data_IF_471448993097
#
_entry.id   IF_471448993097
#
_cell.length_a   1.000
_cell.length_b   1.000
_cell.length_c   1.000
_cell.angle_alpha   90.00
_cell.angle_beta   90.00
_cell.angle_gamma   90.00
#
_symmetry.space_group_name_H-M   'P 1'
#
loop_
_entity.id
_entity.type
_entity.pdbx_description
1 polymer ?
#
# COMPACT_ATOMS: atom_id res chain seq x y z
N UNK A 1 8.54 -19.67 -5.21
CA UNK A 1 7.67 -18.73 -4.79
C UNK A 1 7.58 -17.88 -3.74
N UNK A 2 7.66 -16.22 -3.91
CA UNK A 2 8.17 -15.34 -3.22
C UNK A 2 6.21 -14.91 -2.90
N UNK A 3 6.17 -14.48 -1.47
CA UNK A 3 4.45 -13.93 -1.41
C UNK A 3 5.24 -12.41 -1.50
N UNK A 4 4.42 -11.73 -1.16
CA UNK A 4 4.28 -10.37 -1.96
C UNK A 4 3.43 -9.12 -0.77
N UNK A 5 4.05 -8.36 -0.20
CA UNK A 5 3.81 -7.92 0.76
C UNK A 5 3.93 -5.67 0.55
N UNK A 6 2.99 -5.15 0.93
CA UNK A 6 2.59 -3.80 0.49
C UNK A 6 2.58 -3.52 1.91
N UNK A 7 4.08 -1.91 1.77
CA UNK A 7 4.29 -1.28 2.76
C UNK A 7 3.38 0.08 2.39
N UNK A 8 2.89 0.52 3.20
CA UNK A 8 3.15 2.36 2.98
C UNK A 8 4.20 2.69 3.56
N UNK A 9 4.77 3.42 2.75
CA UNK A 9 6.00 4.46 2.95
C UNK A 9 5.19 5.61 3.51
N UNK A 10 4.89 5.51 4.67
CA UNK A 10 5.03 6.66 5.05
C UNK A 10 6.09 7.41 5.45
N UNK A 11 6.30 8.63 5.01
CA UNK A 11 7.73 8.75 4.84
C UNK A 11 8.49 9.54 6.30
N UNK A 12 8.29 9.16 7.25
CA UNK A 12 8.75 9.05 8.53
C UNK A 12 9.30 7.84 9.19
N UNK A 13 9.78 6.58 7.86
CA UNK A 13 10.83 5.59 8.27
C UNK A 13 12.14 6.10 8.56
N UNK A 14 12.23 7.31 8.37
CA UNK A 14 13.68 7.90 8.75
C UNK A 14 14.75 7.67 9.88
N UNK A 15 14.37 7.19 10.26
CA UNK A 15 15.28 7.03 11.88
C UNK A 15 15.05 5.35 12.39
N UNK A 16 14.44 4.01 11.70
CA UNK A 16 14.33 3.08 12.27
C UNK A 16 14.22 1.48 11.55
N UNK A 17 16.15 1.65 11.41
CA UNK A 17 16.31 0.56 10.83
C UNK A 17 15.94 -0.44 9.85
N UNK A 18 14.44 0.11 9.11
CA UNK A 18 14.29 -1.04 8.25
C UNK A 18 14.47 -0.91 6.57
N UNK A 19 15.47 0.36 6.36
CA UNK A 19 15.73 -0.01 5.20
C UNK A 19 16.71 -1.43 4.68
N UNK A 20 17.51 -1.31 5.50
CA UNK A 20 18.55 -3.05 5.18
C UNK A 20 17.51 -3.89 5.55
N UNK A 21 16.35 -4.24 5.98
CA UNK A 21 15.39 -5.07 5.81
C UNK A 21 14.69 -5.18 4.71
N UNK A 22 14.09 -4.14 4.19
CA UNK A 22 13.64 -4.00 2.80
C UNK A 22 14.71 -4.44 1.83
N UNK A 23 15.19 -4.08 1.94
CA UNK A 23 16.74 -4.76 0.79
C UNK A 23 16.93 -6.58 1.17
N UNK A 24 16.72 -6.68 2.36
CA UNK A 24 17.15 -8.39 2.43
C UNK A 24 15.82 -9.02 2.68
N UNK A 25 14.91 -8.26 2.16
CA UNK A 25 13.12 -9.19 1.86
C UNK A 25 13.64 -9.79 0.62
N UNK A 26 13.08 -11.22 1.21
CA UNK A 26 12.77 -12.14 -0.40
C UNK A 26 10.97 -11.47 -0.41
N UNK A 27 10.67 -10.78 -0.33
CA UNK A 27 8.94 -10.61 -0.59
C UNK A 27 9.04 -9.55 -1.41
N UNK A 28 8.12 -9.25 -2.92
CA UNK A 28 7.79 -8.58 -3.74
C UNK A 28 7.17 -7.39 -3.02
N UNK A 29 8.11 -6.12 -3.05
CA UNK A 29 7.67 -4.71 -2.47
C UNK A 29 6.56 -3.96 -3.74
N UNK A 30 5.21 -3.22 -2.92
CA UNK A 30 4.77 -2.72 -3.79
C UNK A 30 4.17 -1.28 -3.31
N UNK A 31 4.04 -0.15 -3.59
CA UNK A 31 3.32 1.20 -3.06
C UNK A 31 2.32 0.75 -3.31
N UNK A 32 0.94 1.67 -2.63
CA UNK A 32 -0.07 1.38 -2.94
C UNK A 32 -0.58 3.23 -2.52
N UNK A 33 -0.55 4.31 -2.97
CA UNK A 33 -0.06 5.55 -2.01
C UNK A 33 -1.31 6.55 -3.08
N UNK A 34 -2.48 7.22 -2.15
CA UNK A 34 -3.40 8.47 -3.17
C UNK A 34 -2.01 9.38 -2.53
N UNK A 35 -1.46 9.81 -3.86
CA UNK A 35 -0.45 10.76 -3.53
C UNK A 35 -0.23 11.32 -5.33
N UNK A 36 1.75 11.11 -5.94
CA UNK A 36 1.48 11.32 -7.56
C UNK A 36 2.80 10.60 -7.31
N UNK A 37 2.97 10.37 -8.83
CA UNK A 37 4.14 9.79 -9.27
C UNK A 37 5.60 10.38 -8.52
N UNK A 38 5.36 11.90 -9.28
CA UNK A 38 6.63 12.86 -8.95
C UNK A 38 7.15 12.79 -7.63
N UNK A 39 5.93 13.09 -6.46
CA UNK A 39 6.33 13.04 -5.26
C UNK A 39 6.58 11.67 -4.61
N UNK A 40 6.14 10.81 -4.84
CA UNK A 40 6.71 9.35 -4.76
C UNK A 40 8.10 9.04 -4.72
N UNK A 41 8.32 8.79 -6.21
CA UNK A 41 9.40 8.95 -6.95
C UNK A 41 10.67 9.43 -6.27
N UNK A 42 10.63 10.84 -6.19
CA UNK A 42 11.23 11.81 -5.86
C UNK A 42 11.97 11.55 -4.08
N UNK A 43 10.78 11.02 -3.43
CA UNK A 43 11.59 10.64 -2.29
C UNK A 43 11.95 8.71 -2.52
N UNK A 44 11.35 8.14 -3.17
CA UNK A 44 12.35 6.83 -3.09
C UNK A 44 13.63 6.94 -3.81
N UNK A 45 13.57 7.89 -4.50
CA UNK A 45 15.48 7.99 -5.48
C UNK A 45 16.05 8.52 -4.25
N UNK A 46 15.74 9.71 -3.32
CA UNK A 46 16.50 10.26 -2.53
C UNK A 46 16.42 9.50 -1.24
N UNK A 47 16.49 8.29 -0.79
CA UNK A 47 16.19 7.25 -0.02
C UNK A 47 16.95 6.59 -0.68
N UNK A 48 16.95 6.20 -1.87
CA UNK A 48 17.69 4.67 -2.64
C UNK A 48 17.34 3.69 -2.16
N UNK A 49 15.81 3.86 -2.29
CA UNK A 49 14.79 2.83 -2.51
C UNK A 49 13.77 2.77 -3.55
N UNK A 50 14.07 3.12 -4.33
CA UNK A 50 13.20 3.08 -5.91
C UNK A 50 12.94 1.56 -6.55
N UNK A 51 14.35 1.17 -6.39
CA UNK A 51 14.82 -0.14 -6.74
C UNK A 51 14.41 -1.40 -6.06
N UNK A 52 13.60 -0.91 -4.70
CA UNK A 52 13.25 -1.97 -3.72
C UNK A 52 11.63 -2.47 -4.50
N UNK A 53 11.02 -1.28 -4.78
CA UNK A 53 9.61 -1.28 -5.63
C UNK A 53 9.52 -2.07 -7.01
N UNK A 54 8.85 -3.23 -7.36
CA UNK A 54 8.87 -3.77 -8.18
C UNK A 54 7.42 -3.24 -9.18
N UNK A 55 6.64 -2.29 -8.05
CA UNK A 55 5.53 -1.82 -8.60
C UNK A 55 5.23 -0.50 -7.91
N UNK A 56 4.65 0.84 -8.91
CA UNK A 56 4.48 2.04 -7.80
C UNK A 56 3.02 2.25 -8.18
N UNK A 57 1.57 2.30 -7.33
CA UNK A 57 0.74 2.51 -7.67
C UNK A 57 0.28 3.68 -6.99
N UNK A 58 -0.08 5.16 -7.90
CA UNK A 58 -0.55 6.26 -7.51
C UNK A 58 -0.56 7.22 -8.22
N UNK A 59 -1.57 8.22 -8.27
CA UNK A 59 -2.01 9.38 -9.14
C UNK A 59 -0.55 9.61 -10.10
N UNK A 60 -1.15 9.31 -11.75
CA UNK A 60 0.20 9.75 -12.92
C UNK A 60 0.59 11.07 -12.58
N UNK A 61 1.35 11.91 -12.70
CA UNK A 61 1.55 13.30 -12.87
C UNK A 61 2.89 12.88 -13.77
N UNK A 62 2.88 14.52 -14.61
CA UNK A 62 3.81 14.88 -15.55
C UNK A 62 4.23 16.26 -15.73
N UNK A 63 5.25 16.95 -16.09
CA UNK A 63 5.46 18.12 -15.93
C UNK A 63 5.14 18.40 -17.50
N UNK A 64 4.31 20.11 -17.65
CA UNK A 64 3.44 20.02 -19.01
C UNK A 64 4.57 20.86 -19.75
N UNK A 65 4.30 21.30 -21.06
CA UNK A 65 5.11 21.96 -22.06
C UNK A 65 5.59 23.87 -21.60
N UNK A 66 5.08 24.06 -20.53
CA UNK A 66 4.49 25.27 -20.12
C UNK A 66 5.66 25.47 -18.09
N UNK A 67 5.82 23.72 -17.67
CA UNK A 67 7.17 23.74 -16.63
C UNK A 67 5.92 23.27 -15.67
N UNK A 68 4.35 23.15 -16.04
CA UNK A 68 3.75 23.02 -14.94
C UNK A 68 3.69 21.52 -14.38
N UNK A 69 3.51 21.23 -12.91
CA UNK A 69 3.24 20.03 -12.85
C UNK A 69 1.94 19.56 -12.82
N UNK A 70 1.42 19.15 -13.39
CA UNK A 70 -0.12 17.97 -13.83
C UNK A 70 0.26 16.66 -13.34
N UNK A 71 -1.16 16.53 -12.45
CA UNK A 71 -1.15 15.01 -11.53
C UNK A 71 -2.77 14.35 -12.46
N UNK A 72 -3.02 13.43 -12.74
CA UNK A 72 -3.97 13.26 -13.05
C UNK A 72 -4.62 12.05 -11.83
N UNK A 73 -6.00 11.71 -12.10
CA UNK A 73 -6.49 10.54 -10.92
C UNK A 73 -6.14 9.17 -11.64
N UNK A 74 -6.06 8.25 -11.06
CA UNK A 74 -5.87 6.56 -11.29
C UNK A 74 -6.33 6.55 -11.67
N UNK A 75 -7.73 6.50 -11.12
CA UNK A 75 -9.03 6.10 -11.78
C UNK A 75 -9.24 7.04 -12.82
N UNK A 76 -9.20 6.62 -13.93
CA UNK A 76 -9.88 7.92 -15.12
C UNK A 76 -11.50 8.52 -15.05
N UNK A 77 -11.46 9.45 -14.65
CA UNK A 77 -13.12 9.74 -14.42
C UNK A 77 -14.23 10.00 -15.56
N UNK A 78 -13.65 9.59 -16.53
CA UNK A 78 -14.65 9.97 -18.12
C UNK A 78 -15.69 9.20 -18.00
N UNK A 79 -15.51 8.07 -18.03
CA UNK A 79 -16.89 6.83 -18.00
C UNK A 79 -17.77 6.11 -17.02
N UNK A 80 -16.94 5.56 -15.71
CA UNK A 80 -17.58 5.20 -14.45
C UNK A 80 -17.27 5.87 -13.22
N UNK A 81 -17.81 6.61 -12.33
CA UNK A 81 -16.83 5.95 -10.77
C UNK A 81 -16.78 4.79 -10.53
N UNK A 82 -15.57 4.16 -9.66
CA UNK A 82 -14.90 3.08 -9.70
C UNK A 82 -15.70 2.08 -8.82
N UNK A 83 -17.31 2.69 -8.61
CA UNK A 83 -18.55 2.00 -7.61
C UNK A 83 -18.05 1.77 -6.78
N UNK A 84 -17.10 2.14 -5.55
CA UNK A 84 -16.36 1.64 -4.31
C UNK A 84 -17.20 3.19 -3.43
N UNK A 85 -17.72 3.16 -2.64
CA UNK A 85 -18.51 4.08 -1.74
C UNK A 85 -17.37 4.20 -0.67
N UNK A 86 -16.30 3.90 -0.26
CA UNK A 86 -15.27 4.05 0.50
C UNK A 86 -14.22 4.67 -0.02
N UNK A 87 -13.70 4.69 -0.89
CA UNK A 87 -12.70 5.55 -1.54
C UNK A 87 -13.25 6.80 -2.45
N UNK A 88 -12.08 7.64 -2.48
CA UNK A 88 -11.90 9.24 -3.02
C UNK A 88 -12.26 8.61 -4.81
N UNK A 89 -13.04 9.78 -5.58
CA UNK A 89 -12.80 9.23 -7.14
C UNK A 89 -11.58 8.94 -7.82
N UNK A 90 -10.53 9.79 -7.30
CA UNK A 90 -9.62 9.30 -8.32
C UNK A 90 -8.97 7.71 -7.93
N UNK A 91 -8.93 7.88 -6.80
CA UNK A 91 -7.92 6.42 -6.79
C UNK A 91 -8.61 5.16 -5.51
N UNK A 92 -9.16 4.30 -5.58
CA UNK A 92 -9.80 2.99 -4.48
C UNK A 92 -8.44 1.97 -5.11
N UNK A 93 -7.90 2.10 -3.66
CA UNK A 93 -6.34 1.26 -2.87
C UNK A 93 -7.48 -0.09 -3.28
N UNK A 94 -8.75 -0.61 -2.71
CA UNK A 94 -9.25 -1.53 -3.12
C UNK A 94 -8.77 -2.54 -4.37
N UNK A 95 -9.76 -2.24 -5.30
CA UNK A 95 -9.48 -1.88 -6.50
C UNK A 95 -8.20 -2.31 -7.12
N UNK A 96 -7.21 -1.61 -6.30
CA UNK A 96 -5.68 -1.92 -7.39
C UNK A 96 -5.23 -3.02 -6.51
N UNK A 97 -5.78 -3.29 -5.10
CA UNK A 97 -5.09 -4.78 -4.45
C UNK A 97 -6.00 -6.06 -4.99
N UNK A 98 -7.15 -5.66 -5.53
CA UNK A 98 -8.23 -6.89 -6.88
C UNK A 98 -7.06 -7.35 -7.74
N UNK A 99 -6.79 -6.10 -8.35
CA UNK A 99 -6.12 -6.84 -9.57
C UNK A 99 -4.81 -7.01 -9.23
N UNK A 100 -3.98 -6.92 -8.41
CA UNK A 100 -2.21 -7.70 -7.14
C UNK A 100 -2.81 -9.03 -7.42
N UNK A 101 -3.76 -8.83 -7.04
CA UNK A 101 -4.24 -10.44 -6.12
C UNK A 101 -4.80 -11.29 -7.15
N UNK A 102 -4.99 -10.76 -8.33
CA UNK A 102 -5.13 -11.59 -9.41
C UNK A 102 -3.84 -11.95 -10.22
N UNK A 103 -3.52 -10.70 -10.49
CA UNK A 103 -2.14 -11.03 -11.25
C UNK A 103 -0.59 -11.98 -10.39
N UNK A 104 -0.96 -11.85 -9.03
CA UNK A 104 -0.13 -12.51 -8.31
C UNK A 104 -0.71 -14.05 -8.18
N UNK A 105 -2.10 -14.31 -8.14
CA UNK A 105 -2.67 -15.82 -8.07
C UNK A 105 -2.23 -16.56 -9.58
N UNK A 106 -1.94 -16.09 -10.87
CA UNK A 106 -1.80 -16.33 -11.62
C UNK A 106 0.25 -16.97 -11.74
N UNK A 107 0.73 -16.39 -10.78
CA UNK A 107 1.54 -16.87 -10.57
C UNK A 107 2.18 -17.69 -9.62
N UNK A 108 0.97 -18.04 -8.60
CA UNK A 108 1.19 -18.81 -7.60
C UNK A 108 0.23 -18.42 -6.41
N UNK A 109 0.31 -19.32 -5.27
CA UNK A 109 -0.18 -18.50 -4.28
C UNK A 109 0.73 -18.01 -3.28
N UNK A 110 -0.01 -16.70 -2.51
CA UNK A 110 0.89 -15.69 -2.13
C UNK A 110 -0.06 -15.09 -1.20
N UNK A 111 0.73 -14.88 0.38
CA UNK A 111 0.19 -14.10 1.09
C UNK A 111 0.43 -12.74 0.97
N UNK A 112 -0.52 -12.04 1.63
CA UNK A 112 -0.19 -10.58 1.10
C UNK A 112 -0.01 -10.02 2.31
N UNK A 113 0.54 -9.23 2.70
CA UNK A 113 1.22 -7.59 4.13
C UNK A 113 0.56 -6.72 3.34
N UNK A 114 -0.49 -5.99 4.13
CA UNK A 114 -0.81 -4.47 3.93
C UNK A 114 -0.64 -3.98 5.03
N UNK A 115 0.54 -2.84 5.03
CA UNK A 115 0.49 -2.06 6.25
C UNK A 115 -0.50 -0.68 5.47
N UNK A 116 -0.89 0.00 6.54
CA UNK A 116 -1.86 1.04 6.24
C UNK A 116 -2.01 1.80 7.64
N UNK A 117 -2.02 3.16 7.36
CA UNK A 117 -2.32 4.51 8.38
C UNK A 117 -3.61 5.12 8.59
N UNK A 118 -4.13 5.67 7.61
CA UNK A 118 -5.08 6.26 6.70
C UNK A 118 -6.33 5.43 6.40
N UNK A 119 -7.77 6.39 6.64
CA UNK A 119 -9.04 5.90 6.39
C UNK A 119 -8.75 4.97 5.29
N UNK A 120 -8.55 5.88 3.66
CA UNK A 120 -8.06 5.37 2.66
C UNK A 120 -7.34 3.80 2.67
N UNK A 121 -6.87 3.77 3.66
CA UNK A 121 -6.52 1.97 3.73
C UNK A 121 -7.23 1.12 4.21
N UNK A 122 -8.41 1.44 4.80
CA UNK A 122 -9.55 0.32 5.13
C UNK A 122 -10.04 -0.47 4.03
N UNK A 123 -10.24 0.30 2.71
CA UNK A 123 -11.10 -0.44 1.50
C UNK A 123 -10.28 -1.81 1.38
N UNK A 124 -8.65 -1.23 1.26
CA UNK A 124 -7.71 -2.73 0.54
C UNK A 124 -7.40 -3.50 1.66
N UNK A 125 -7.84 -2.81 2.94
CA UNK A 125 -8.21 -4.43 4.21
C UNK A 125 -9.19 -5.41 3.98
N UNK A 126 -9.86 -4.76 3.64
CA UNK A 126 -11.56 -5.28 3.15
C UNK A 126 -11.23 -6.06 2.31
N UNK A 127 -10.19 -6.40 0.95
CA UNK A 127 -9.85 -7.36 0.03
C UNK A 127 -8.58 -8.32 0.63
N UNK A 128 -8.36 -8.40 1.67
CA UNK A 128 -6.95 -9.31 2.46
C UNK A 128 -8.16 -10.54 2.43
N UNK A 129 -7.70 -11.58 1.94
CA UNK A 129 -8.11 -12.95 2.12
C UNK A 129 -7.63 -13.96 3.66
N UNK A 130 -8.46 -14.62 4.20
CA UNK A 130 -7.84 -15.67 5.29
C UNK A 130 -6.11 -15.99 4.98
N UNK A 131 -5.82 -15.70 6.38
CA UNK A 131 -3.94 -15.93 5.80
C UNK A 131 -3.08 -14.72 5.46
N UNK A 132 -3.88 -13.67 5.25
CA UNK A 132 -3.18 -12.48 4.59
C UNK A 132 -2.69 -11.79 6.20
N UNK A 133 -2.19 -10.70 6.22
CA UNK A 133 -2.01 -9.69 7.12
C UNK A 133 -2.57 -8.08 6.98
N UNK A 134 -3.22 -7.41 7.89
CA UNK A 134 -3.48 -6.32 7.73
C UNK A 134 -2.36 -5.29 8.62
N UNK A 135 -1.73 -4.79 8.91
CA UNK A 135 -0.58 -3.68 9.79
C UNK A 135 -1.41 -2.61 9.60
N UNK A 136 -2.45 -2.00 10.70
CA UNK A 136 -2.77 -0.60 10.63
C UNK A 136 -1.75 -0.14 11.73
N UNK A 137 -1.06 1.23 11.48
CA UNK A 137 -0.57 1.68 12.51
C UNK A 137 -1.40 2.06 13.58
N UNK A 138 -1.11 1.95 14.50
CA UNK A 138 -1.26 2.21 16.04
C UNK A 138 -1.73 3.83 16.66
N UNK A 139 -2.88 3.71 17.11
CA UNK A 139 -3.47 5.25 17.30
C UNK A 139 -3.61 6.17 15.97
N UNK A 140 -3.80 5.86 14.65
CA UNK A 140 -3.85 6.46 13.10
C UNK A 140 -5.45 6.45 12.86
N UNK A 141 -6.03 6.55 11.62
CA UNK A 141 -7.73 6.31 11.47
C UNK A 141 -7.95 5.38 10.80
N UNK A 142 -7.26 4.50 10.05
CA UNK A 142 -6.98 3.36 10.05
C UNK A 142 -7.33 2.33 11.17
N UNK A 143 -6.49 2.21 12.24
CA UNK A 143 -6.63 1.25 13.38
C UNK A 143 -7.98 1.72 14.19
N UNK A 144 -8.09 3.25 14.06
CA UNK A 144 -9.46 3.61 14.82
C UNK A 144 -10.79 3.37 14.13
N UNK A 145 -10.54 2.64 12.76
CA UNK A 145 -12.07 2.07 12.33
C UNK A 145 -12.04 1.14 12.37
N UNK A 146 -10.82 0.24 12.48
CA UNK A 146 -10.87 -0.77 12.30
C UNK A 146 -11.61 -1.81 13.77
N UNK A 147 -11.14 -0.54 14.90
CA UNK A 147 -11.64 -1.31 16.28
C UNK A 147 -12.95 -0.62 16.28
N UNK A 148 -13.85 0.41 15.87
CA UNK A 148 -15.16 1.10 15.80
C UNK A 148 -16.20 -0.23 14.60
N UNK A 149 -15.38 -0.46 13.70
CA UNK A 149 -16.05 -1.06 12.69
C UNK A 149 -16.56 -2.74 13.17
N UNK A 150 -17.66 -3.41 13.25
CA UNK A 150 -18.00 -4.50 13.29
C UNK A 150 -17.96 -5.62 12.13
N UNK A 151 -17.24 -4.83 10.83
CA UNK A 151 -17.41 -5.55 9.55
C UNK A 151 -16.38 -6.60 9.96
N UNK A 152 -16.22 -7.90 9.47
CA UNK A 152 -15.57 -8.90 9.62
C UNK A 152 -13.98 -8.36 8.56
N UNK A 153 -12.98 -8.45 8.87
CA UNK A 153 -12.01 -8.44 8.02
C UNK A 153 -11.89 -9.91 8.19
N UNK A 154 -11.40 -10.77 7.09
CA UNK A 154 -10.77 -12.17 6.98
C UNK A 154 -9.45 -12.14 7.19
N UNK A 155 -8.43 -11.17 6.85
CA UNK A 155 -7.37 -10.88 7.38
C UNK A 155 -6.96 -11.02 8.79
N UNK A 156 -5.37 -11.07 9.51
CA UNK A 156 -5.44 -11.24 10.77
C UNK A 156 -4.53 -9.52 11.14
N UNK A 157 -5.21 -9.27 11.65
CA UNK A 157 -4.98 -7.74 12.10
C UNK A 157 -3.55 -7.74 12.84
N UNK A 158 -2.70 -6.95 12.89
CA UNK A 158 -1.34 -6.57 13.47
C UNK A 158 -0.85 -5.02 13.52
N UNK A 159 -0.78 -4.73 14.77
CA UNK A 159 -0.77 -3.20 14.58
C UNK A 159 0.81 -3.00 15.06
N UNK A 160 1.32 -2.07 14.09
CA UNK A 160 2.50 -1.38 14.23
C UNK A 160 2.47 -0.17 14.74
N UNK A 161 3.54 0.49 15.89
CA UNK A 161 3.60 1.74 16.06
C UNK A 161 4.35 2.43 15.66
N UNK A 162 5.98 2.14 15.42
CA UNK A 162 6.83 3.02 14.65
C UNK A 162 7.90 1.48 13.80
N UNK A 163 8.57 1.75 13.26
CA UNK A 163 9.27 0.87 12.44
C UNK A 163 10.53 0.50 13.05
N UNK A 164 11.04 0.41 14.22
CA UNK A 164 11.59 -0.55 14.97
C UNK A 164 10.82 -1.39 15.69
N UNK A 165 9.84 -1.29 15.61
CA UNK A 165 8.71 -2.13 15.99
C UNK A 165 8.06 -3.18 15.16
N UNK A 166 8.15 -2.65 13.97
CA UNK A 166 7.57 -3.09 12.70
C UNK A 166 8.33 -4.72 12.70
N UNK A 167 7.95 -5.69 13.40
CA UNK A 167 8.79 -6.85 13.00
C UNK A 167 7.97 -7.53 12.00
N UNK A 168 8.78 -7.57 11.22
CA UNK A 168 8.42 -8.47 9.77
C UNK A 168 7.63 -9.58 9.90
N UNK A 169 6.58 -9.87 10.00
CA UNK A 169 5.95 -11.16 9.88
C UNK A 169 6.77 -11.98 8.90
N UNK A 170 7.30 -13.37 9.03
CA UNK A 170 8.42 -14.02 8.02
C UNK A 170 7.27 -14.18 6.79
N UNK A 171 7.84 -14.41 5.17
CA UNK A 171 7.33 -14.49 4.40
C UNK A 171 7.43 -16.22 3.97
N UNK A 172 7.51 -16.86 5.46
CA UNK A 172 7.77 -18.33 5.17
C UNK A 172 6.46 -18.85 5.76
N UNK A 173 5.53 -19.82 4.72
CA UNK A 173 5.08 -20.95 5.28
C UNK A 173 5.85 -22.01 5.69
#
# INVERSE_FOLDING_TARGET
MLPINFLPINLRLRRAGALPELRRSKCELRVVRDANVFFVETILKHHGLLECFTEINTNPSYVDEEGRLRILPFHHSTTSSHGCKLCPANMCKGKIIDRIKYTSSIKGKNRFIYLGDGKGDYCPGLKLNQGDFLMPRKNYPLWDLILSNHHPLEAEVHEWSNAERLKMKSCSG
#
